data_IF_449822731573
#
_entry.id   IF_449822731573
#
_cell.length_a   1.000
_cell.length_b   1.000
_cell.length_c   1.000
_cell.angle_alpha   90.00
_cell.angle_beta   90.00
_cell.angle_gamma   90.00
#
_symmetry.space_group_name_H-M   'P 1'
#
loop_
_entity.id
_entity.type
_entity.pdbx_description
1 polymer ?
#
# COMPACT_ATOMS: atom_id res chain seq x y z
N UNK A 1 -15.27 -13.50 20.00
CA UNK A 1 -14.62 -13.81 18.58
C UNK A 1 -16.17 -14.20 17.97
N UNK A 2 -16.95 -15.69 17.81
CA UNK A 2 -17.98 -15.70 17.29
C UNK A 2 -19.39 -15.24 17.52
N UNK A 3 -19.16 -15.22 18.83
CA UNK A 3 -20.07 -14.02 19.85
C UNK A 3 -20.35 -12.62 19.53
N UNK A 4 -18.92 -12.20 19.05
CA UNK A 4 -19.57 -10.92 18.42
C UNK A 4 -19.84 -10.73 16.82
N UNK A 5 -19.16 -11.77 16.23
CA UNK A 5 -19.97 -12.21 14.61
C UNK A 5 -21.25 -12.22 15.00
N UNK A 6 -22.02 -13.42 15.66
CA UNK A 6 -23.30 -13.52 15.86
C UNK A 6 -24.41 -12.16 15.94
N UNK A 7 -24.01 -11.14 16.90
CA UNK A 7 -23.96 -10.03 17.33
C UNK A 7 -24.49 -9.08 16.32
N UNK A 8 -23.00 -9.25 14.95
CA UNK A 8 -23.60 -8.66 14.32
C UNK A 8 -24.41 -8.97 13.03
N UNK A 9 -24.21 -10.17 13.05
CA UNK A 9 -25.40 -10.57 11.99
C UNK A 9 -26.87 -10.28 12.06
N UNK A 10 -26.54 -10.76 13.95
CA UNK A 10 -28.59 -10.00 14.17
C UNK A 10 -28.58 -8.62 13.84
N UNK A 11 -27.66 -8.16 14.17
CA UNK A 11 -27.76 -6.69 13.52
C UNK A 11 -27.90 -5.91 12.18
N UNK A 12 -27.33 -7.07 11.46
CA UNK A 12 -27.35 -6.56 9.63
C UNK A 12 -28.91 -6.42 9.62
N UNK A 13 -29.57 -7.85 9.47
CA UNK A 13 -30.89 -7.80 9.34
C UNK A 13 -32.12 -6.78 9.68
N UNK A 14 -31.53 -6.26 11.60
CA UNK A 14 -32.44 -5.28 11.56
C UNK A 14 -31.93 -4.37 10.66
N UNK A 15 -30.65 -3.57 10.06
CA UNK A 15 -30.58 -2.46 9.42
C UNK A 15 -31.16 -2.63 7.92
N UNK A 16 -31.55 -3.89 7.57
CA UNK A 16 -31.83 -4.07 6.41
C UNK A 16 -33.81 -3.70 6.14
N UNK A 17 -34.42 -3.33 7.25
CA UNK A 17 -35.87 -2.96 7.45
C UNK A 17 -36.09 -1.73 8.37
N UNK A 18 -34.94 -1.18 8.74
CA UNK A 18 -34.96 0.54 8.64
C UNK A 18 -34.38 1.20 7.56
N UNK A 19 -34.56 1.49 6.41
CA UNK A 19 -34.79 2.73 5.77
C UNK A 19 -34.71 3.80 6.01
N UNK A 20 -34.68 4.13 7.06
CA UNK A 20 -34.56 5.49 7.69
C UNK A 20 -34.75 6.68 6.85
N UNK A 21 -35.89 7.03 6.73
CA UNK A 21 -35.90 8.37 5.89
C UNK A 21 -34.72 9.88 5.77
N UNK A 22 -33.83 10.16 4.51
CA UNK A 22 -32.98 10.89 4.61
C UNK A 22 -33.10 12.32 5.50
N UNK A 23 -32.74 12.11 7.19
CA UNK A 23 -32.73 13.39 7.58
C UNK A 23 -32.02 14.71 6.65
N UNK A 24 -33.05 15.38 7.20
CA UNK A 24 -32.38 16.62 6.47
C UNK A 24 -30.88 17.23 6.57
N UNK A 25 -30.26 17.18 6.37
CA UNK A 25 -28.79 17.89 6.50
C UNK A 25 -28.60 18.62 7.49
N UNK A 26 -27.97 18.76 8.59
CA UNK A 26 -28.01 19.98 9.55
C UNK A 26 -26.56 20.54 9.13
N UNK A 27 -27.28 22.14 8.86
CA UNK A 27 -26.19 22.74 8.23
C UNK A 27 -25.10 23.35 9.04
N UNK A 28 -24.51 22.69 10.78
CA UNK A 28 -23.73 23.21 11.30
C UNK A 28 -22.07 22.30 11.50
N UNK A 29 -21.76 21.69 10.58
CA UNK A 29 -20.74 20.56 10.59
C UNK A 29 -19.92 21.08 9.02
N UNK A 30 -19.06 21.75 9.19
CA UNK A 30 -18.27 21.90 7.65
C UNK A 30 -18.01 20.10 7.37
N UNK A 31 -18.15 20.26 6.29
CA UNK A 31 -18.69 19.08 5.46
C UNK A 31 -16.71 19.02 5.35
N UNK A 32 -16.23 18.81 5.51
CA UNK A 32 -14.89 18.43 5.09
C UNK A 32 -14.77 17.39 3.84
N UNK A 33 -15.23 17.79 2.61
CA UNK A 33 -15.30 17.32 1.55
C UNK A 33 -14.17 18.17 0.64
N UNK A 34 -13.45 16.39 0.99
CA UNK A 34 -11.89 15.88 0.54
C UNK A 34 -12.52 16.40 -1.45
N UNK A 35 -11.70 17.11 -1.35
CA UNK A 35 -11.85 17.54 -3.33
C UNK A 35 -11.39 16.21 -3.94
N UNK A 36 -11.90 15.86 -5.22
CA UNK A 36 -11.88 14.48 -5.59
C UNK A 36 -10.87 15.10 -7.18
N UNK A 37 -9.78 15.02 -6.97
CA UNK A 37 -8.94 15.49 -7.30
C UNK A 37 -8.03 13.92 -8.28
N UNK A 38 -8.76 13.25 -8.20
CA UNK A 38 -7.76 11.65 -8.61
C UNK A 38 -9.19 11.34 -9.55
N UNK A 39 -9.25 10.77 -10.84
CA UNK A 39 -9.91 10.30 -11.78
C UNK A 39 -9.97 8.59 -11.61
N UNK A 40 -11.01 7.46 -12.03
CA UNK A 40 -10.26 6.05 -12.06
C UNK A 40 -9.41 5.81 -12.30
N UNK A 41 -8.65 6.14 -13.57
CA UNK A 41 -7.54 5.58 -14.17
C UNK A 41 -6.40 6.10 -13.61
N UNK A 42 -6.05 7.03 -13.38
CA UNK A 42 -5.45 7.42 -11.99
C UNK A 42 -5.14 6.58 -10.37
N UNK A 43 -6.55 6.30 -10.25
CA UNK A 43 -6.64 5.89 -8.84
C UNK A 43 -5.74 4.16 -9.21
N UNK A 44 -6.45 3.79 -10.40
CA UNK A 44 -6.04 1.86 -10.64
C UNK A 44 -4.37 2.20 -10.82
N UNK A 45 -4.14 3.00 -11.90
CA UNK A 45 -2.66 3.04 -11.93
C UNK A 45 -2.07 3.01 -10.54
N UNK A 46 -2.10 4.37 -9.93
CA UNK A 46 -1.62 4.51 -8.39
C UNK A 46 -1.61 3.29 -7.18
N UNK A 47 -2.93 2.46 -7.24
CA UNK A 47 -2.91 1.20 -6.69
C UNK A 47 -1.76 0.21 -7.35
N UNK A 48 -1.70 0.12 -8.63
CA UNK A 48 -1.12 -0.96 -9.13
C UNK A 48 0.50 -0.68 -8.77
N UNK A 49 0.78 1.24 -8.96
CA UNK A 49 2.21 1.73 -8.38
C UNK A 49 2.38 0.97 -6.87
N UNK A 50 1.38 1.31 -5.99
CA UNK A 50 1.76 0.82 -4.63
C UNK A 50 1.79 -0.36 -4.10
N UNK A 51 1.40 -1.11 -5.03
CA UNK A 51 1.16 -3.11 -5.00
C UNK A 51 2.64 -3.44 -5.32
N UNK A 52 2.82 -2.67 -6.71
CA UNK A 52 4.28 -3.09 -7.40
C UNK A 52 5.62 -1.89 -6.64
N UNK A 53 5.68 -2.47 -5.82
CA UNK A 53 6.96 -1.47 -4.35
C UNK A 53 8.41 -2.15 -5.29
N UNK A 54 9.23 -1.86 -4.92
CA UNK A 54 10.77 -2.04 -4.70
C UNK A 54 10.90 -3.85 -4.60
N UNK A 55 10.09 -4.16 -3.49
CA UNK A 55 10.11 -5.55 -3.08
C UNK A 55 9.94 -6.76 -4.00
N UNK A 56 9.71 -6.43 -5.23
CA UNK A 56 9.37 -7.62 -6.20
C UNK A 56 10.86 -7.48 -6.59
N UNK A 57 11.63 -6.79 -6.92
CA UNK A 57 13.20 -7.00 -7.02
C UNK A 57 14.15 -7.61 -5.79
N UNK A 58 13.28 -7.43 -4.83
CA UNK A 58 14.45 -7.84 -3.55
C UNK A 58 14.00 -9.54 -2.77
N UNK A 59 12.68 -9.82 -2.77
CA UNK A 59 11.87 -10.64 -2.02
C UNK A 59 12.53 -12.19 -2.97
N UNK A 60 12.58 -11.69 -4.16
CA UNK A 60 13.01 -13.52 -4.45
C UNK A 60 14.28 -13.86 -4.03
N UNK A 61 15.18 -13.43 -4.11
CA UNK A 61 16.23 -14.17 -3.62
C UNK A 61 15.83 -14.02 -1.88
N UNK A 62 14.79 -13.21 -0.99
CA UNK A 62 15.24 -13.72 0.44
C UNK A 62 13.99 -15.06 0.54
N UNK A 63 13.15 -14.80 -0.66
CA UNK A 63 12.59 -16.54 -0.44
C UNK A 63 12.97 -17.62 -1.20
N UNK A 64 13.88 -17.41 -1.93
CA UNK A 64 14.66 -18.55 -2.71
C UNK A 64 15.62 -19.31 -1.58
N UNK A 65 16.56 -18.47 -0.94
CA UNK A 65 17.35 -18.49 0.74
C UNK A 65 16.88 -19.46 1.81
N UNK A 66 15.61 -19.14 1.99
CA UNK A 66 14.90 -19.44 3.28
C UNK A 66 14.06 -20.64 2.31
N UNK A 67 13.29 -20.97 1.10
CA UNK A 67 12.99 -22.36 1.03
C UNK A 67 13.66 -23.35 0.64
N UNK A 68 15.38 -22.52 -0.32
CA UNK A 68 16.35 -23.54 -0.44
C UNK A 68 16.27 -24.03 -1.77
N UNK A 69 15.08 -24.30 -2.62
CA UNK A 69 14.59 -24.91 -3.81
C UNK A 69 13.68 -24.04 -4.23
N UNK A 70 13.81 -24.13 -5.97
CA UNK A 70 13.38 -22.95 -7.03
C UNK A 70 11.64 -24.07 -6.83
N UNK A 71 11.10 -25.03 -6.88
CA UNK A 71 9.79 -25.44 -6.90
C UNK A 71 9.15 -24.66 -5.69
N UNK A 72 10.14 -24.90 -4.55
CA UNK A 72 8.87 -24.30 -2.88
C UNK A 72 8.71 -23.16 -2.90
N UNK A 73 10.04 -22.09 -3.88
CA UNK A 73 9.56 -20.83 -3.72
C UNK A 73 8.15 -20.40 -4.72
N UNK A 74 7.98 -21.20 -5.86
CA UNK A 74 7.06 -20.89 -6.82
C UNK A 74 5.56 -21.38 -5.49
N UNK A 75 5.82 -22.27 -5.22
CA UNK A 75 4.47 -22.83 -4.16
C UNK A 75 4.34 -21.78 -3.01
N UNK A 76 5.03 -21.14 -2.52
CA UNK A 76 4.98 -19.89 -1.47
C UNK A 76 4.42 -18.28 -2.13
N UNK A 77 4.89 -18.20 -3.51
CA UNK A 77 4.66 -16.90 -4.05
C UNK A 77 3.19 -16.93 -4.50
N UNK A 78 2.53 -18.57 -4.77
CA UNK A 78 1.39 -18.70 -5.45
C UNK A 78 0.09 -18.61 -4.34
N UNK A 79 0.80 -18.92 -2.90
CA UNK A 79 -0.21 -19.34 -1.64
C UNK A 79 0.14 -17.45 -1.44
N UNK A 80 0.56 -17.01 -1.10
CA UNK A 80 0.71 -15.63 -0.69
C UNK A 80 0.42 -14.44 -1.38
N UNK A 81 0.30 -14.69 -2.89
CA UNK A 81 -0.66 -14.33 -4.14
C UNK A 81 -2.46 -14.44 -3.84
N UNK A 82 -2.94 -15.88 -3.39
CA UNK A 82 -4.58 -16.60 -3.23
C UNK A 82 -4.68 -15.31 -1.62
N UNK A 83 -4.03 -16.07 -0.80
CA UNK A 83 -4.24 -14.98 0.35
C UNK A 83 -4.12 -13.39 0.14
N UNK A 84 -3.31 -12.63 -0.55
CA UNK A 84 -3.88 -11.13 -0.72
C UNK A 84 -5.00 -11.07 -1.63
N UNK A 85 -5.09 -12.12 -2.45
CA UNK A 85 -6.51 -12.04 -3.22
C UNK A 85 -7.60 -11.74 -2.27
N UNK A 86 -7.64 -13.09 -1.71
CA UNK A 86 -9.18 -12.96 -0.27
C UNK A 86 -8.77 -12.00 0.46
N UNK A 87 -7.98 -11.45 0.93
CA UNK A 87 -8.17 -10.14 1.72
C UNK A 87 -8.10 -8.67 0.81
N UNK A 88 -8.05 -8.71 -0.16
CA UNK A 88 -8.24 -7.69 -1.26
C UNK A 88 -9.54 -7.80 -1.61
N UNK A 89 -11.00 -8.56 -1.70
CA UNK A 89 -11.84 -9.05 -1.69
C UNK A 89 -12.30 -8.72 -0.46
N UNK A 90 -12.28 -9.14 0.47
CA UNK A 90 -12.80 -8.42 1.88
C UNK A 90 -12.57 -7.10 2.34
N UNK A 91 -11.78 -6.11 1.71
CA UNK A 91 -11.61 -4.75 1.74
C UNK A 91 -12.40 -4.32 0.36
N UNK A 92 -12.63 -4.46 -0.62
CA UNK A 92 -13.63 -4.17 -1.66
C UNK A 92 -14.78 -4.50 -1.01
N UNK A 93 -15.72 -5.15 -0.64
CA UNK A 93 -16.24 -5.60 0.24
C UNK A 93 -16.98 -4.29 1.64
N UNK A 94 -15.86 -3.94 2.50
CA UNK A 94 -15.96 -3.19 3.75
C UNK A 94 -16.00 -1.72 2.86
N UNK A 95 -15.36 -1.76 1.82
CA UNK A 95 -14.58 -0.12 1.22
C UNK A 95 -16.40 0.42 0.91
N UNK A 96 -17.18 -1.17 -0.07
CA UNK A 96 -18.37 -0.70 -0.73
C UNK A 96 -19.52 -0.56 0.44
N UNK A 97 -19.65 -1.25 1.22
CA UNK A 97 -20.21 -1.11 2.50
C UNK A 97 -20.22 0.20 3.09
N UNK A 98 -18.94 1.10 3.37
CA UNK A 98 -18.79 2.08 4.11
C UNK A 98 -18.04 2.76 3.23
N UNK A 99 -18.44 3.76 2.33
CA UNK A 99 -18.65 4.84 1.36
C UNK A 99 -18.01 6.12 2.27
N UNK A 100 -16.89 6.15 3.09
CA UNK A 100 -16.65 6.97 3.93
C UNK A 100 -15.25 7.45 3.60
N UNK A 101 -14.97 8.63 3.37
CA UNK A 101 -13.20 9.07 3.43
C UNK A 101 -12.49 8.75 5.16
N UNK A 102 -10.68 7.93 4.87
CA UNK A 102 -10.72 7.96 5.83
C UNK A 102 -10.43 6.60 6.02
N UNK A 103 -10.44 5.70 4.89
CA UNK A 103 -9.71 4.11 4.75
C UNK A 103 -9.85 3.35 6.52
N UNK A 104 -9.02 2.59 6.63
CA UNK A 104 -9.23 1.31 7.72
C UNK A 104 -9.43 2.46 9.30
N UNK A 105 -9.15 3.74 9.65
CA UNK A 105 -9.44 4.01 10.44
C UNK A 105 -11.01 4.44 10.57
N UNK A 106 -11.38 4.65 9.70
CA UNK A 106 -13.26 4.89 9.69
C UNK A 106 -13.55 3.51 9.87
N UNK A 107 -13.50 2.74 9.57
CA UNK A 107 -13.81 0.99 9.60
C UNK A 107 -13.58 0.82 11.16
N UNK A 108 -12.27 1.24 11.62
CA UNK A 108 -12.26 0.60 13.23
C UNK A 108 -13.40 1.76 14.41
N UNK A 109 -12.90 3.00 13.66
CA UNK A 109 -14.21 3.79 14.56
C UNK A 109 -15.61 3.09 14.37
N UNK A 110 -15.94 2.52 13.30
CA UNK A 110 -17.58 2.06 13.11
C UNK A 110 -17.31 0.85 13.78
N UNK A 111 -17.08 0.10 14.03
CA UNK A 111 -17.03 -1.26 14.72
C UNK A 111 -16.53 -1.20 16.18
N UNK A 112 -15.59 -0.46 16.47
CA UNK A 112 -14.96 -0.67 18.05
C UNK A 112 -15.28 1.03 18.59
N UNK A 113 -15.88 2.18 17.98
CA UNK A 113 -15.88 3.34 18.52
C UNK A 113 -14.24 4.32 18.45
N UNK A 114 -14.38 4.88 19.32
CA UNK A 114 -13.42 6.34 19.15
C UNK A 114 -12.35 5.64 19.64
N UNK A 115 -12.14 5.34 20.81
CA UNK A 115 -11.04 5.09 21.58
C UNK A 115 -9.98 3.89 20.49
N UNK A 116 -10.18 2.67 20.68
CA UNK A 116 -9.33 1.70 19.63
C UNK A 116 -9.11 2.54 18.40
N UNK A 117 -10.12 3.04 17.66
CA UNK A 117 -9.59 4.20 16.08
C UNK A 117 -8.38 5.54 16.35
N UNK A 118 -8.57 5.37 17.83
CA UNK A 118 -7.31 6.85 18.11
C UNK A 118 -6.00 6.28 18.67
N UNK A 119 -6.04 4.66 19.05
CA UNK A 119 -4.84 4.09 19.35
C UNK A 119 -4.26 3.40 17.98
N UNK A 120 -5.44 3.05 17.04
CA UNK A 120 -5.06 2.49 15.46
C UNK A 120 -4.27 3.81 14.61
N UNK A 121 -5.02 5.04 15.12
CA UNK A 121 -4.30 6.37 14.24
C UNK A 121 -2.95 6.45 14.64
N UNK A 122 -2.98 6.28 16.00
CA UNK A 122 -1.52 7.16 16.97
C UNK A 122 -0.85 5.87 16.30
N UNK A 123 -0.52 4.54 16.16
CA UNK A 123 0.11 3.43 15.80
C UNK A 123 0.54 3.81 14.43
N UNK A 124 -0.29 3.97 13.45
CA UNK A 124 -0.41 4.43 12.11
C UNK A 124 1.00 5.48 11.82
N UNK A 125 0.44 6.99 12.07
CA UNK A 125 1.02 8.06 12.06
C UNK A 125 2.74 7.86 12.74
N UNK A 126 2.34 7.42 13.67
CA UNK A 126 3.54 7.68 14.53
C UNK A 126 4.70 6.67 14.34
N UNK A 127 4.50 5.23 14.39
CA UNK A 127 5.37 4.63 13.71
C UNK A 127 5.01 3.69 12.31
N UNK A 128 4.12 3.08 11.54
CA UNK A 128 4.00 1.95 10.88
C UNK A 128 4.27 2.84 9.66
N UNK A 129 3.77 3.91 9.59
CA UNK A 129 4.10 4.84 8.00
C UNK A 129 5.16 5.21 8.25
N UNK A 130 6.05 6.36 9.10
CA UNK A 130 7.16 6.60 9.04
C UNK A 130 8.35 5.89 8.88
N UNK A 131 7.98 4.07 9.25
CA UNK A 131 9.16 3.34 9.43
C UNK A 131 9.25 2.74 7.78
N UNK A 132 8.03 2.54 7.10
CA UNK A 132 7.81 2.08 6.04
C UNK A 132 8.94 2.82 5.18
N UNK A 133 8.43 3.91 4.94
CA UNK A 133 9.18 5.06 4.35
C UNK A 133 10.64 5.23 4.57
N UNK A 134 11.10 5.27 6.07
CA UNK A 134 12.14 4.93 6.28
C UNK A 134 13.02 3.84 5.67
N UNK A 135 12.63 2.47 5.78
CA UNK A 135 12.65 1.10 4.98
C UNK A 135 13.29 1.80 3.75
N UNK A 136 12.12 1.75 3.00
CA UNK A 136 12.19 1.82 1.72
C UNK A 136 13.14 2.98 0.77
N UNK A 137 13.42 4.26 1.76
CA UNK A 137 14.58 5.21 1.49
C UNK A 137 15.96 4.37 1.86
N UNK A 138 16.03 3.41 2.91
CA UNK A 138 17.23 2.79 3.17
C UNK A 138 17.65 2.31 2.43
N UNK A 139 16.71 1.23 1.53
CA UNK A 139 17.26 0.18 0.62
C UNK A 139 17.00 0.57 -0.77
N UNK A 140 16.80 2.08 -1.21
CA UNK A 140 16.83 2.81 -2.18
C UNK A 140 18.93 3.41 -2.28
N UNK A 141 19.25 4.12 -0.91
CA UNK A 141 20.25 4.28 -0.79
C UNK A 141 21.36 3.44 -0.87
N UNK A 142 21.51 2.08 -0.22
CA UNK A 142 22.26 0.80 -0.45
C UNK A 142 22.49 0.89 -1.51
N UNK A 143 21.02 0.30 -2.06
CA UNK A 143 21.15 0.02 -3.90
C UNK A 143 21.93 1.19 -4.81
N UNK A 144 22.17 2.62 -4.77
CA UNK A 144 22.66 3.39 -5.23
C UNK A 144 24.11 3.08 -4.62
N UNK A 145 24.43 3.01 -3.61
CA UNK A 145 25.84 2.73 -2.82
C UNK A 145 26.40 2.15 -3.51
N UNK A 146 25.85 0.60 -3.38
CA UNK A 146 26.54 -0.68 -3.86
C UNK A 146 27.04 -0.37 -5.08
N UNK A 147 26.06 -0.01 -5.99
CA UNK A 147 26.58 0.04 -7.42
C UNK A 147 27.81 0.94 -7.57
N UNK A 148 28.28 2.23 -7.00
CA UNK A 148 28.60 2.83 -7.23
C UNK A 148 30.30 2.44 -6.25
N UNK A 149 30.60 1.96 -4.86
CA UNK A 149 31.12 1.24 -4.37
C UNK A 149 31.32 -0.12 -4.34
N UNK A 150 31.69 -0.47 -5.41
CA UNK A 150 31.21 -2.03 -5.66
C UNK A 150 32.37 -2.56 -4.81
N UNK A 151 33.61 -2.49 -4.41
CA UNK A 151 34.45 -2.78 -3.82
C UNK A 151 35.15 -2.62 -2.46
N UNK A 152 33.76 -1.34 -2.26
CA UNK A 152 34.75 -0.78 -0.88
C UNK A 152 33.61 -0.79 0.35
N UNK A 153 34.06 -0.97 1.37
CA UNK A 153 32.97 -0.17 2.73
C UNK A 153 32.13 0.85 2.50
N UNK A 154 30.62 0.79 2.54
CA UNK A 154 29.73 1.85 2.28
C UNK A 154 30.16 2.35 3.72
N UNK A 155 30.70 3.96 3.51
CA UNK A 155 30.12 4.49 5.23
C UNK A 155 28.81 4.69 5.68
N UNK A 156 28.50 4.58 6.77
CA UNK A 156 27.12 4.60 7.13
C UNK A 156 26.62 6.12 7.27
N UNK A 157 27.42 6.96 7.32
CA UNK A 157 26.83 8.74 7.07
C UNK A 157 26.28 8.77 5.81
N UNK A 158 27.06 8.47 4.55
CA UNK A 158 26.64 8.81 3.45
C UNK A 158 25.56 7.91 2.89
N UNK A 159 25.01 6.10 3.42
CA UNK A 159 23.56 6.04 3.46
C UNK A 159 22.60 6.87 4.30
N UNK A 160 22.58 7.39 4.81
CA UNK A 160 22.04 7.94 6.11
C UNK A 160 21.60 9.46 5.33
N UNK A 161 22.73 10.29 3.99
CA UNK A 161 22.31 11.35 3.33
C UNK A 161 21.75 11.03 2.68
N UNK A 162 22.10 10.10 1.73
CA UNK A 162 21.64 9.73 0.49
C UNK A 162 19.76 9.43 0.77
N UNK A 163 19.56 8.72 2.25
CA UNK A 163 18.65 7.94 2.11
C UNK A 163 17.47 9.10 2.91
N UNK A 164 17.91 10.67 2.83
CA UNK A 164 17.20 11.52 2.83
C UNK A 164 16.75 12.87 2.02
N UNK A 165 17.70 12.32 0.78
CA UNK A 165 17.45 12.78 -0.29
C UNK A 165 16.11 13.07 -1.13
N UNK A 166 15.28 11.01 -1.41
CA UNK A 166 14.18 11.07 -1.81
C UNK A 166 13.14 11.18 -0.69
N UNK A 167 13.56 11.02 0.16
CA UNK A 167 12.43 11.42 1.11
C UNK A 167 11.97 13.02 1.43
N UNK A 168 13.18 13.89 1.23
CA UNK A 168 13.01 15.37 1.63
C UNK A 168 12.24 16.01 -0.36
N UNK A 169 12.51 15.37 -1.51
CA UNK A 169 12.35 15.44 -2.62
C UNK A 169 10.75 15.33 -3.10
N UNK A 170 10.29 14.16 -2.26
CA UNK A 170 9.12 13.82 -2.71
C UNK A 170 7.63 14.89 -1.27
N UNK A 171 8.40 14.57 -0.30
CA UNK A 171 7.72 15.99 0.96
C UNK A 171 7.97 17.07 -0.04
N UNK A 172 9.27 17.68 -0.62
CA UNK A 172 8.72 18.59 -1.34
C UNK A 172 7.80 18.91 -2.31
N UNK A 173 7.32 17.67 -3.28
CA UNK A 173 6.75 17.79 -4.36
C UNK A 173 5.51 17.54 -4.09
N UNK A 174 5.39 16.91 -2.98
CA UNK A 174 3.71 16.41 -2.36
C UNK A 174 3.34 17.93 -1.79
N UNK A 175 4.01 18.53 -0.84
CA UNK A 175 3.67 20.02 -0.18
C UNK A 175 3.46 20.69 -1.80
N UNK A 176 3.66 21.09 -2.68
CA UNK A 176 3.92 21.90 -3.69
C UNK A 176 2.43 21.70 -4.57
N UNK A 177 2.15 20.30 -5.12
CA UNK A 177 0.99 19.95 -5.62
C UNK A 177 1.07 18.24 -6.12
N UNK A 178 0.04 17.93 -5.69
CA UNK A 178 -0.08 16.35 -5.18
C UNK A 178 -0.42 15.56 -6.83
N UNK A 179 -1.03 16.17 -7.29
CA UNK A 179 -0.91 15.94 -8.47
C UNK A 179 0.35 15.42 -9.76
N UNK A 180 1.04 15.91 -9.10
CA UNK A 180 2.52 15.92 -9.49
C UNK A 180 3.21 14.25 -8.94
N UNK A 181 2.52 14.21 -7.85
CA UNK A 181 3.23 13.01 -7.02
C UNK A 181 2.45 12.13 -7.84
N UNK A 182 1.14 12.11 -8.21
CA UNK A 182 0.36 11.02 -8.68
C UNK A 182 0.77 10.72 -10.31
N UNK A 183 1.79 11.97 -10.85
CA UNK A 183 2.07 11.40 -12.23
C UNK A 183 3.48 10.82 -12.02
N UNK A 184 3.94 11.34 -11.47
CA UNK A 184 5.85 10.44 -11.06
C UNK A 184 5.16 9.39 -10.83
N UNK A 185 3.81 8.69 -9.71
CA UNK A 185 4.18 7.37 -9.31
C UNK A 185 3.29 6.93 -10.77
N UNK A 186 3.09 6.86 -11.29
CA UNK A 186 2.40 6.59 -12.61
C UNK A 186 3.25 5.99 -13.72
N UNK A 187 4.49 7.11 -13.76
CA UNK A 187 5.25 6.91 -14.20
C UNK A 187 6.70 5.78 -13.69
N UNK A 188 6.76 6.27 -12.64
CA UNK A 188 7.33 4.96 -12.25
C UNK A 188 6.75 3.52 -12.28
N UNK A 189 5.68 3.00 -11.94
CA UNK A 189 4.52 2.06 -12.11
C UNK A 189 5.15 1.55 -13.24
N UNK A 190 4.39 2.33 -14.81
CA UNK A 190 5.25 2.07 -16.10
C UNK A 190 6.33 1.17 -16.63
N UNK A 191 7.45 2.22 -15.85
CA UNK A 191 8.79 2.24 -16.08
C UNK A 191 8.88 0.51 -15.51
N UNK A 192 8.63 0.18 -14.24
CA UNK A 192 8.95 -0.86 -13.10
C UNK A 192 7.68 -2.35 -13.81
N UNK A 193 6.60 -1.70 -14.70
CA UNK A 193 5.82 -2.78 -15.15
C UNK A 193 6.51 -3.68 -16.94
N UNK A 194 7.13 -2.09 -17.45
CA UNK A 194 8.26 -2.39 -18.39
C UNK A 194 9.08 -3.40 -18.29
N UNK A 195 10.06 -3.55 -16.91
CA UNK A 195 11.43 -3.73 -16.87
C UNK A 195 10.57 -5.19 -16.61
N UNK A 196 9.41 -5.37 -15.67
CA UNK A 196 8.88 -7.27 -15.54
C UNK A 196 8.58 -7.81 -16.80
N UNK A 197 7.69 -6.68 -17.59
CA UNK A 197 7.97 -7.56 -19.15
C UNK A 197 8.95 -7.66 -19.87
N UNK A 198 10.27 -6.94 -19.95
CA UNK A 198 11.52 -6.93 -20.10
C UNK A 198 12.03 -8.78 -19.75
N UNK A 199 12.46 -8.92 -18.36
CA UNK A 199 12.54 -10.32 -17.58
C UNK A 199 11.60 -11.43 -18.33
N UNK A 200 10.23 -10.80 -18.15
CA UNK A 200 9.65 -12.50 -18.74
C UNK A 200 10.04 -12.93 -19.79
N UNK A 201 9.62 -11.85 -21.20
CA UNK A 201 10.35 -11.96 -22.39
C UNK A 201 11.60 -12.76 -22.88
N UNK A 202 12.48 -12.08 -21.88
CA UNK A 202 14.20 -12.98 -21.71
C UNK A 202 13.83 -14.08 -20.98
N UNK A 203 13.45 -14.08 -20.04
CA UNK A 203 13.08 -15.24 -19.96
C UNK A 203 12.13 -16.45 -20.16
N UNK A 204 11.37 -16.31 -21.02
CA UNK A 204 11.00 -16.70 -22.08
C UNK A 204 11.87 -17.48 -23.37
N UNK A 205 12.27 -16.68 -24.00
CA UNK A 205 12.94 -16.45 -24.72
C UNK A 205 14.59 -17.63 -24.33
N UNK A 206 14.94 -17.49 -23.14
CA UNK A 206 16.04 -18.53 -22.73
C UNK A 206 15.23 -19.80 -22.44
N UNK A 207 14.41 -19.58 -22.14
CA UNK A 207 13.77 -21.42 -21.73
C UNK A 207 13.42 -21.91 -23.05
N UNK A 208 13.35 -21.65 -24.36
CA UNK A 208 12.55 -22.01 -25.36
C UNK A 208 13.92 -22.20 -26.21
N UNK A 209 15.17 -21.33 -25.84
CA UNK A 209 15.91 -22.16 -26.92
C UNK A 209 16.56 -23.08 -26.36
#
# INVERSE_FOLDING_TARGET
>A
MIQQIIKWLGRSEKFKLTSSPKKPYDSTTELICVKRELGLGSAVVMTLGSIVGAGLFLSPKGVLMCTGSVGMSLVVWSVAGIVSMIGALCYIELGTCIPSSGSHFTYIKKCWGDFPAFLYLWVEVVILTPVAMIILSLTFANYMLETIFYQCVVPQGAVRLIAALPICILTFINCRNVQWVARLQGVFTAAKAFAIILIIVVGVYHLCK
#
